data_IF_700216431679
#
_entry.id   IF_700216431679
#
_cell.length_a   1.000
_cell.length_b   1.000
_cell.length_c   1.000
_cell.angle_alpha   90.00
_cell.angle_beta   90.00
_cell.angle_gamma   90.00
#
_symmetry.space_group_name_H-M   'P 1'
#
loop_
_entity.id
_entity.type
_entity.pdbx_description
1 polymer ?
#
# COMPACT_ATOMS: atom_id res chain seq x y z
N UNK A 1 -0.42 11.24 7.06
CA UNK A 1 -0.64 12.17 7.15
C UNK A 1 -2.00 12.63 6.45
N UNK A 2 -3.34 12.38 5.85
CA UNK A 2 -4.02 12.56 5.14
C UNK A 2 -4.62 14.35 5.59
N UNK A 3 -4.52 15.16 4.94
CA UNK A 3 -5.59 16.64 5.08
C UNK A 3 -6.27 16.75 3.81
N UNK A 4 -7.58 16.63 4.31
CA UNK A 4 -8.76 16.90 2.87
C UNK A 4 -9.17 18.33 3.05
N UNK A 5 -9.17 18.76 2.46
CA UNK A 5 -9.49 20.27 1.91
C UNK A 5 -10.70 20.42 0.93
N UNK A 6 -11.93 20.90 1.53
CA UNK A 6 -13.14 21.23 0.93
C UNK A 6 -12.11 22.87 0.11
N UNK A 7 -12.56 23.34 -1.47
CA UNK A 7 -11.81 24.70 -2.30
C UNK A 7 -13.59 24.29 -2.33
N UNK A 8 -13.94 25.83 -1.93
CA UNK A 8 -15.64 26.64 -2.12
C UNK A 8 -16.02 26.53 -3.60
N UNK A 9 -15.25 25.74 -4.79
CA UNK A 9 -15.15 26.94 -5.93
C UNK A 9 -16.02 25.99 -6.79
N UNK A 10 -15.92 24.50 -6.89
CA UNK A 10 -16.31 23.39 -8.01
C UNK A 10 -16.27 22.24 -6.78
N UNK A 11 -16.78 21.52 -6.75
CA UNK A 11 -16.77 19.48 -6.02
C UNK A 11 -15.77 19.12 -6.95
N UNK A 12 -14.67 19.92 -6.17
CA UNK A 12 -13.46 18.61 -6.42
C UNK A 12 -13.05 18.51 -4.97
N UNK A 13 -12.59 17.62 -4.35
CA UNK A 13 -12.15 17.39 -3.17
C UNK A 13 -10.42 17.42 -3.50
N UNK A 14 -9.48 18.62 -3.26
CA UNK A 14 -8.14 18.48 -3.41
C UNK A 14 -7.74 17.68 -2.23
N UNK A 15 -7.31 16.53 -2.04
CA UNK A 15 -6.71 15.82 -1.17
C UNK A 15 -5.28 16.29 -1.05
N UNK A 16 -4.78 17.14 0.28
CA UNK A 16 -3.59 17.70 0.21
C UNK A 16 -2.79 16.08 1.49
N UNK A 17 -1.87 15.34 0.34
CA UNK A 17 -1.62 14.12 1.15
C UNK A 17 -0.10 14.55 1.26
N UNK A 18 0.50 14.34 3.02
CA UNK A 18 1.80 14.27 3.07
C UNK A 18 2.06 13.05 3.91
N UNK A 19 3.30 12.71 2.76
CA UNK A 19 3.61 11.81 3.56
C UNK A 19 4.88 11.47 4.56
N UNK A 20 4.65 10.91 5.87
CA UNK A 20 5.61 11.40 7.24
C UNK A 20 6.65 9.77 6.99
N UNK A 21 7.84 9.84 7.20
CA UNK A 21 8.85 8.77 7.65
C UNK A 21 9.04 8.87 9.04
N UNK A 22 8.82 8.09 10.13
CA UNK A 22 9.28 7.78 11.11
C UNK A 22 10.68 7.07 11.48
N UNK A 23 11.73 7.66 11.72
CA UNK A 23 12.81 6.94 11.75
C UNK A 23 13.08 6.29 13.54
N UNK A 24 13.26 5.19 13.98
CA UNK A 24 13.62 4.78 15.20
C UNK A 24 14.85 4.30 15.21
N UNK A 25 15.13 5.03 16.29
CA UNK A 25 17.19 4.17 16.43
C UNK A 25 16.99 3.75 18.10
N UNK A 26 17.93 3.42 18.87
CA UNK A 26 18.01 3.11 20.33
C UNK A 26 17.91 4.65 20.95
N UNK A 27 18.67 5.43 19.72
CA UNK A 27 18.84 6.71 20.80
C UNK A 27 18.22 8.48 20.47
N UNK A 28 17.41 8.00 19.42
CA UNK A 28 16.08 8.94 18.91
C UNK A 28 15.28 8.50 18.06
N UNK A 29 14.79 9.18 18.02
CA UNK A 29 13.04 9.30 16.51
C UNK A 29 13.45 10.36 15.89
N UNK A 30 13.37 10.21 14.80
CA UNK A 30 13.12 11.64 13.98
C UNK A 30 11.99 11.58 12.96
N UNK A 31 10.76 12.28 12.96
CA UNK A 31 9.87 12.62 11.96
C UNK A 31 10.46 13.62 10.90
N UNK A 32 10.05 12.96 9.80
CA UNK A 32 10.75 14.10 8.20
C UNK A 32 9.75 13.96 7.17
N UNK A 33 9.55 15.09 6.43
CA UNK A 33 8.81 14.70 5.24
C UNK A 33 9.21 14.17 4.32
N UNK A 34 8.78 13.14 3.57
CA UNK A 34 8.95 12.95 2.22
C UNK A 34 8.10 13.05 0.87
N UNK A 35 8.71 13.60 0.27
CA UNK A 35 7.98 13.89 -1.09
C UNK A 35 8.11 12.61 -2.38
N UNK A 36 6.52 12.71 -2.81
CA UNK A 36 5.99 11.64 -3.61
C UNK A 36 5.22 12.02 -4.33
N UNK A 37 5.90 11.32 -5.78
CA UNK A 37 4.99 11.99 -7.02
C UNK A 37 4.27 10.81 -7.38
N UNK A 38 2.74 11.35 -7.68
CA UNK A 38 1.86 10.00 -7.72
C UNK A 38 0.32 10.85 -7.40
N UNK A 39 -0.81 10.45 -7.61
CA UNK A 39 -2.01 10.84 -7.13
C UNK A 39 -2.37 10.53 -6.29
N UNK A 40 -3.16 11.08 -5.17
CA UNK A 40 -3.20 11.22 -4.05
C UNK A 40 -4.15 10.16 -3.90
N UNK A 41 -4.30 9.38 -2.53
CA UNK A 41 -4.61 7.87 -2.37
C UNK A 41 -4.88 8.12 -1.04
N UNK A 42 -5.80 7.13 -0.47
CA UNK A 42 -6.92 6.93 1.07
C UNK A 42 -7.35 5.60 1.05
N UNK A 43 -7.69 5.36 1.77
CA UNK A 43 -7.84 4.29 2.37
C UNK A 43 -6.93 2.74 2.50
N UNK A 44 -6.12 3.34 3.87
CA UNK A 44 -4.98 2.68 3.74
C UNK A 44 -4.81 0.79 4.66
N UNK A 45 -4.75 0.14 3.70
CA UNK A 45 -5.11 -1.53 5.06
C UNK A 45 -3.88 -1.95 5.01
N UNK A 46 -3.49 -2.90 6.02
CA UNK A 46 -2.51 -3.21 6.96
C UNK A 46 -1.03 -3.09 6.44
N UNK A 47 0.33 -3.58 6.27
CA UNK A 47 1.36 -3.32 6.20
C UNK A 47 2.36 -4.26 6.70
N UNK A 48 3.50 -4.57 5.84
CA UNK A 48 4.26 -5.90 5.77
C UNK A 48 5.61 -4.96 5.27
N UNK A 49 6.45 -5.62 6.07
CA UNK A 49 8.08 -4.91 5.65
C UNK A 49 8.76 -6.58 4.50
N UNK A 50 8.80 -6.53 3.81
CA UNK A 50 9.71 -7.54 2.69
C UNK A 50 10.89 -7.07 2.32
N UNK A 51 12.13 -7.52 2.13
CA UNK A 51 13.56 -7.29 1.76
C UNK A 51 13.48 -5.75 1.41
N UNK A 52 13.67 -4.95 2.36
CA UNK A 52 13.45 -3.53 2.41
C UNK A 52 12.69 -2.91 1.68
N UNK A 53 11.39 -3.16 1.07
CA UNK A 53 10.09 -2.65 0.95
C UNK A 53 8.85 -2.82 1.76
N UNK A 54 8.10 -1.46 2.11
CA UNK A 54 7.31 -1.56 3.10
C UNK A 54 5.77 -2.10 2.04
N UNK A 55 5.16 -2.79 1.90
CA UNK A 55 3.61 -3.18 1.24
C UNK A 55 2.69 -3.14 2.31
N UNK A 56 1.80 -1.93 1.57
CA UNK A 56 0.41 -1.58 2.16
C UNK A 56 -0.53 -1.80 1.23
N UNK A 57 -1.81 -1.22 1.61
CA UNK A 57 -2.93 -1.57 0.67
C UNK A 57 -3.51 -0.34 0.50
N UNK A 58 -3.75 0.35 -0.78
CA UNK A 58 -4.35 1.36 -1.08
C UNK A 58 -5.69 1.66 -1.90
N UNK A 59 -6.79 2.03 -1.06
CA UNK A 59 -8.01 1.43 -1.44
C UNK A 59 -7.75 -0.36 -1.49
N UNK A 60 -9.21 -0.78 -2.45
CA UNK A 60 -9.50 -2.45 -2.68
C UNK A 60 -8.74 -3.01 -4.12
N UNK A 61 -7.38 -2.16 -4.36
CA UNK A 61 -7.80 -2.15 -6.04
C UNK A 61 -5.47 -1.94 -6.20
N UNK A 62 -5.41 -1.37 -5.32
CA UNK A 62 -3.70 -1.40 -5.67
C UNK A 62 -2.81 -1.68 -4.03
N UNK A 63 -1.91 -1.81 -4.30
CA UNK A 63 -0.81 -2.29 -3.15
C UNK A 63 0.61 -0.79 -3.36
N UNK A 64 0.72 -0.05 -2.54
CA UNK A 64 1.44 0.76 -2.22
C UNK A 64 3.14 -0.12 -2.17
N UNK A 65 4.45 -0.48 -2.86
CA UNK A 65 5.54 -0.67 -2.17
C UNK A 65 6.15 0.39 -1.66
N UNK A 66 6.41 0.76 -0.64
CA UNK A 66 7.41 2.12 -0.56
C UNK A 66 8.91 1.58 -0.34
N UNK A 67 10.03 1.49 -1.07
CA UNK A 67 11.14 1.51 -0.86
C UNK A 67 11.89 2.25 0.16
N UNK A 68 12.67 1.03 1.42
CA UNK A 68 13.50 2.05 2.42
C UNK A 68 14.55 2.71 1.72
N UNK A 69 15.24 2.34 1.27
CA UNK A 69 16.24 2.64 0.79
C UNK A 69 16.64 3.97 -0.20
N UNK A 70 15.42 3.86 -1.23
CA UNK A 70 15.49 4.72 -2.42
C UNK A 70 14.57 5.67 -1.97
N UNK A 71 13.57 5.74 -0.97
CA UNK A 71 12.41 6.04 -0.34
C UNK A 71 11.22 6.58 -1.48
N UNK A 72 10.91 5.91 -2.64
CA UNK A 72 10.05 6.02 -3.72
C UNK A 72 8.87 5.03 -3.34
N UNK A 73 8.04 5.84 -3.59
CA UNK A 73 6.55 4.26 -3.89
C UNK A 73 6.52 4.14 -5.47
N UNK A 74 5.87 2.81 -5.33
CA UNK A 74 5.47 3.06 -6.78
C UNK A 74 4.16 1.79 -6.18
N UNK A 75 2.86 1.61 -6.86
CA UNK A 75 1.65 1.04 -6.65
C UNK A 75 1.76 -0.04 -8.44
N UNK A 76 1.50 -1.25 -7.29
CA UNK A 76 1.00 -2.48 -8.04
C UNK A 76 -0.59 -2.89 -7.70
N UNK A 77 -0.61 -3.34 -9.45
CA UNK A 77 -2.41 -3.06 -9.26
C UNK A 77 -2.73 -4.77 -8.83
N UNK A 78 -3.66 -4.69 -7.98
CA UNK A 78 -4.11 -5.96 -7.38
C UNK A 78 -4.96 -6.88 -8.15
N UNK A 79 -5.09 -7.86 -8.45
CA UNK A 79 -6.11 -8.70 -9.39
C UNK A 79 -7.61 -8.24 -9.47
N UNK A 80 -8.43 -7.77 -10.45
CA UNK A 80 -9.42 -6.74 -10.44
C UNK A 80 -10.67 -7.64 -9.77
N UNK A 81 -10.68 -8.84 -9.92
CA UNK A 81 -11.64 -10.07 -10.49
C UNK A 81 -12.24 -10.60 -8.76
N UNK A 82 -11.69 -10.11 -7.65
CA UNK A 82 -11.79 -9.91 -5.89
C UNK A 82 -11.03 -8.77 -5.10
N UNK A 83 -12.01 -8.42 -4.12
CA UNK A 83 -11.54 -7.68 -3.45
C UNK A 83 -10.06 -8.17 -2.51
N UNK A 84 -9.14 -8.57 -3.43
CA UNK A 84 -7.56 -8.65 -2.98
C UNK A 84 -7.46 -7.94 -1.89
N UNK A 85 -7.69 -6.49 -2.02
CA UNK A 85 -7.23 -5.75 -0.75
C UNK A 85 -8.97 -5.68 -0.12
N UNK A 86 -9.08 -5.81 0.83
CA UNK A 86 -9.93 -5.63 1.74
C UNK A 86 -9.66 -5.58 3.56
N UNK A 87 -10.70 -5.44 4.50
CA UNK A 87 -10.83 -5.64 5.69
C UNK A 87 -10.84 -6.79 6.05
N UNK A 88 -10.92 -8.09 4.86
CA UNK A 88 -10.92 -9.77 4.99
C UNK A 88 -9.62 -10.26 4.22
N UNK A 89 -8.98 -9.19 3.78
CA UNK A 89 -7.31 -9.73 3.41
C UNK A 89 -6.60 -9.14 4.62
N UNK A 90 -4.98 -10.28 4.19
CA UNK A 90 -3.50 -10.18 4.79
C UNK A 90 -3.03 -10.15 3.89
N UNK A 91 -2.07 -9.07 3.68
CA UNK A 91 -0.34 -9.54 3.25
C UNK A 91 0.51 -9.77 4.01
N UNK A 92 0.64 -10.81 3.38
CA UNK A 92 1.76 -12.01 3.65
C UNK A 92 3.22 -12.10 3.11
N UNK A 93 4.12 -12.65 3.94
CA UNK A 93 5.74 -13.02 3.37
C UNK A 93 5.29 -14.37 2.96
N UNK A 94 5.80 -14.60 2.03
CA UNK A 94 5.75 -16.23 0.92
C UNK A 94 7.56 -16.34 0.76
N UNK A 95 8.07 -16.90 1.40
CA UNK A 95 9.15 -17.15 1.21
C UNK A 95 10.23 -15.78 -0.04
N UNK A 96 10.12 -14.93 1.02
CA UNK A 96 10.55 -13.43 0.29
C UNK A 96 9.62 -13.03 -0.83
N UNK A 97 8.70 -13.40 -0.85
CA UNK A 97 7.42 -12.71 -2.21
C UNK A 97 6.66 -11.80 -1.48
N UNK A 98 6.06 -10.87 -1.54
CA UNK A 98 4.69 -10.67 -1.03
C UNK A 98 3.49 -11.69 -1.85
N UNK A 99 3.22 -11.40 -0.94
CA UNK A 99 1.65 -12.49 -1.25
C UNK A 99 0.12 -11.83 -0.40
N UNK A 100 -1.26 -12.44 -0.75
CA UNK A 100 -1.81 -11.92 -0.11
C UNK A 100 -2.92 -13.22 0.32
N UNK A 101 -3.50 -13.32 1.18
CA UNK A 101 -4.74 -13.83 1.78
C UNK A 101 -5.93 -13.26 1.95
N UNK A 102 -6.62 -13.68 1.18
CA UNK A 102 -8.05 -13.10 1.03
C UNK A 102 -9.50 -13.56 1.29
N UNK A 103 -10.12 -13.21 2.18
CA UNK A 103 -11.32 -14.41 2.46
C UNK A 103 -12.70 -13.40 2.39
N UNK A 104 -13.32 -14.17 0.82
CA UNK A 104 -14.50 -13.69 0.92
C UNK A 104 -15.97 -14.29 1.44
N UNK A 105 -16.29 -13.59 2.87
CA UNK A 105 -17.23 -13.23 3.24
C UNK A 105 -18.91 -13.49 2.94
N UNK A 106 -18.90 -12.45 1.66
CA UNK A 106 -20.28 -12.47 1.23
C UNK A 106 -20.71 -13.23 0.48
N UNK A 107 -19.94 -13.74 -0.49
CA UNK A 107 -20.40 -14.65 -2.40
C UNK A 107 -19.94 -15.74 -1.89
N UNK A 108 -18.86 -16.94 -1.08
CA UNK A 108 -18.54 -17.88 -1.60
C UNK A 108 -18.32 -18.67 0.00
N UNK A 109 -17.58 -18.30 1.12
CA UNK A 109 -17.02 -18.84 1.96
C UNK A 109 -15.40 -19.03 1.53
N UNK A 110 -14.66 -18.43 -0.07
CA UNK A 110 -13.70 -19.14 0.18
C UNK A 110 -12.51 -18.15 0.26
N UNK A 111 -11.55 -18.88 0.83
CA UNK A 111 -10.16 -18.02 0.91
C UNK A 111 -9.09 -18.73 -0.06
N UNK A 112 -9.08 -17.22 -0.74
CA UNK A 112 -8.11 -17.02 -1.87
C UNK A 112 -6.39 -16.78 -1.71
N UNK A 113 -5.55 -17.38 -2.14
CA UNK A 113 -3.89 -16.50 -2.18
C UNK A 113 -4.05 -16.22 -3.71
N UNK A 114 -3.12 -14.89 -3.39
CA UNK A 114 -2.30 -14.88 -4.67
C UNK A 114 -0.70 -14.15 -4.33
N UNK A 115 0.09 -14.94 -5.04
CA UNK A 115 1.66 -14.67 -4.72
C UNK A 115 1.92 -13.47 -6.31
N UNK A 116 2.29 -12.24 -5.59
CA UNK A 116 3.60 -11.28 -6.70
C UNK A 116 4.67 -12.40 -7.12
N UNK A 117 4.71 -12.83 -8.14
CA UNK A 117 5.83 -13.22 -8.63
C UNK A 117 6.79 -11.53 -9.63
N UNK A 118 8.12 -11.96 -9.06
CA UNK A 118 8.73 -10.53 -10.19
C UNK A 118 8.81 -10.59 -11.42
N UNK A 119 8.31 -9.87 -11.97
CA UNK A 119 8.78 -10.15 -13.62
C UNK A 119 10.16 -9.86 -13.42
N UNK A 120 10.77 -11.24 -14.03
CA UNK A 120 11.92 -11.51 -14.15
C UNK A 120 12.31 -10.42 -15.53
N UNK A 121 13.02 -9.44 -15.78
CA UNK A 121 13.11 -9.19 -17.24
C UNK A 121 13.77 -9.88 -17.69
N UNK A 122 13.26 -10.38 -18.52
CA UNK A 122 14.39 -10.87 -19.42
C UNK A 122 15.34 -10.13 -19.90
N UNK A 123 16.96 -10.50 -19.57
CA UNK A 123 17.93 -10.09 -20.06
C UNK A 123 17.74 -10.43 -21.49
#
# INVERSE_FOLDING_TARGET
MMFLKCDDGHRQYVIEQEHLVLSLTSHSSSWRKIEISGDAYSYLEGGICINSAIYYGVGHTKIARFNIRSEKIMFIQAPEDYNAISCYSTLTNYKGKLACVSYDSYCESKLRVWILHDVEKEE
#
